data_IF_870276006417
#
_entry.id   IF_870276006417
#
_cell.length_a   1.000
_cell.length_b   1.000
_cell.length_c   1.000
_cell.angle_alpha   90.00
_cell.angle_beta   90.00
_cell.angle_gamma   90.00
#
_symmetry.space_group_name_H-M   'P 1'
#
loop_
_entity.id
_entity.type
_entity.pdbx_description
1 polymer ?
#
# COMPACT_ATOMS: atom_id res chain seq x y z
N UNK A 1 2.00 -20.88 12.70
CA UNK A 1 1.90 -20.23 11.34
C UNK A 1 3.60 -20.54 11.19
N UNK A 2 3.96 -21.02 10.09
CA UNK A 2 4.95 -21.46 9.60
C UNK A 2 6.30 -20.22 9.08
N UNK A 3 5.29 -19.35 8.76
CA UNK A 3 6.63 -17.77 8.50
C UNK A 3 6.98 -17.60 9.90
N UNK A 4 5.75 -16.83 10.58
CA UNK A 4 6.46 -16.26 11.70
C UNK A 4 7.52 -17.25 13.07
N UNK A 5 6.99 -18.46 12.34
CA UNK A 5 8.68 -19.34 13.19
C UNK A 5 9.85 -18.81 12.94
N UNK A 6 10.20 -18.37 11.64
CA UNK A 6 11.27 -17.93 10.66
C UNK A 6 11.43 -16.40 10.98
N UNK A 7 10.46 -15.74 11.08
CA UNK A 7 10.65 -14.28 10.99
C UNK A 7 10.08 -13.34 11.44
N UNK A 8 10.76 -12.17 11.86
CA UNK A 8 10.20 -10.88 13.24
C UNK A 8 9.66 -9.84 12.32
N UNK A 9 8.73 -10.20 11.54
CA UNK A 9 8.42 -9.35 10.36
C UNK A 9 6.25 -9.31 11.18
N UNK A 10 5.60 -8.39 10.89
CA UNK A 10 4.49 -8.17 11.18
C UNK A 10 3.61 -8.62 9.81
N UNK A 11 2.52 -9.58 10.06
CA UNK A 11 2.44 -10.28 8.43
C UNK A 11 1.00 -9.19 8.14
N UNK A 12 1.04 -9.00 6.77
CA UNK A 12 -0.01 -8.38 5.98
C UNK A 12 -0.92 -9.49 5.65
N UNK A 13 -2.45 -9.70 6.27
CA UNK A 13 -3.66 -11.00 5.98
C UNK A 13 -4.12 -10.66 4.67
N UNK A 14 -4.12 -10.74 3.67
CA UNK A 14 -4.29 -10.73 2.18
C UNK A 14 -5.85 -11.68 2.06
N UNK A 15 -7.21 -11.34 2.35
CA UNK A 15 -8.23 -11.83 2.53
C UNK A 15 -9.59 -10.99 1.95
N UNK A 16 -10.37 -11.10 1.51
CA UNK A 16 -11.77 -10.81 1.90
C UNK A 16 -12.88 -11.57 2.70
N UNK A 17 -12.16 -12.34 3.46
CA UNK A 17 -13.23 -13.10 4.23
C UNK A 17 -13.05 -12.82 5.59
N UNK A 18 -13.85 -12.31 6.47
CA UNK A 18 -13.90 -11.52 7.53
C UNK A 18 -13.57 -13.17 9.02
N UNK A 19 -13.80 -14.66 8.15
CA UNK A 19 -13.47 -15.67 9.12
C UNK A 19 -12.25 -15.88 8.75
N UNK A 20 -11.34 -15.61 7.85
CA UNK A 20 -10.31 -15.82 7.49
C UNK A 20 -9.53 -15.05 7.68
N UNK A 21 -9.83 -14.09 7.98
CA UNK A 21 -9.03 -12.72 8.10
C UNK A 21 -8.84 -12.75 10.05
N UNK A 22 -10.27 -13.24 10.79
CA UNK A 22 -10.53 -13.42 12.34
C UNK A 22 -9.51 -14.68 12.41
N UNK A 23 -9.62 -15.69 11.91
CA UNK A 23 -8.67 -16.65 12.17
C UNK A 23 -7.18 -16.54 12.03
N UNK A 24 -6.85 -16.00 11.11
CA UNK A 24 -5.53 -15.60 10.78
C UNK A 24 -4.83 -14.61 11.63
N UNK A 25 -5.59 -13.63 12.70
CA UNK A 25 -5.61 -12.41 13.66
C UNK A 25 -5.52 -13.09 15.11
N UNK A 26 -6.15 -14.44 15.02
CA UNK A 26 -5.93 -14.60 16.24
C UNK A 26 -4.43 -15.69 17.20
N UNK A 27 -4.10 -15.87 16.00
CA UNK A 27 -2.66 -16.41 15.32
C UNK A 27 -1.42 -16.33 15.13
N UNK A 28 -1.68 -14.68 14.93
CA UNK A 28 -0.76 -13.80 14.28
C UNK A 28 0.07 -13.24 15.20
N UNK A 29 1.49 -12.84 15.73
CA UNK A 29 1.98 -12.50 16.31
C UNK A 29 1.67 -10.78 16.03
N UNK A 30 2.14 -10.12 17.20
CA UNK A 30 2.22 -8.63 17.11
C UNK A 30 1.07 -8.16 16.88
N UNK A 31 0.80 -6.99 15.93
CA UNK A 31 0.37 -6.20 14.93
C UNK A 31 -0.01 -6.26 13.75
N UNK A 32 -0.64 -7.11 13.19
CA UNK A 32 -0.59 -7.47 11.72
C UNK A 32 -1.48 -6.61 10.69
N UNK A 33 -1.36 -6.74 9.37
CA UNK A 33 -2.12 -5.50 8.67
C UNK A 33 -2.99 -6.57 8.02
N UNK A 34 -4.61 -6.03 7.76
CA UNK A 34 -5.64 -6.52 6.82
C UNK A 34 -5.43 -5.55 5.38
N UNK A 35 -4.86 -6.65 4.46
CA UNK A 35 -5.55 -6.42 3.39
C UNK A 35 -6.75 -7.67 2.51
N UNK A 36 -8.01 -6.63 2.68
CA UNK A 36 -8.22 -5.07 2.89
C UNK A 36 -9.85 -5.11 2.66
N UNK A 37 -10.36 -3.96 2.96
CA UNK A 37 -11.81 -3.60 3.22
C UNK A 37 -11.79 -3.07 1.53
N UNK A 38 -13.16 -2.31 1.40
CA UNK A 38 -13.31 -1.88 0.29
C UNK A 38 -14.62 -1.00 0.35
N UNK A 39 -14.98 0.05 -0.32
CA UNK A 39 -16.35 0.99 -0.56
C UNK A 39 -17.63 0.92 -0.46
N UNK A 40 -17.83 -0.78 -1.13
CA UNK A 40 -18.89 -1.57 -0.85
C UNK A 40 -19.59 -1.50 0.97
N UNK A 41 -20.62 -1.75 0.38
CA UNK A 41 -21.26 -1.64 2.03
C UNK A 41 -21.18 -2.94 2.61
N UNK A 42 -21.44 -3.83 1.81
CA UNK A 42 -21.21 -5.47 2.35
C UNK A 42 -19.99 -5.46 2.78
N UNK A 43 -18.57 -4.77 2.25
CA UNK A 43 -17.38 -5.34 2.88
C UNK A 43 -17.41 -4.14 4.08
N UNK A 44 -17.59 -2.94 3.81
CA UNK A 44 -17.34 -2.04 4.99
C UNK A 44 -17.92 -3.03 6.34
N UNK A 45 -19.13 -3.12 6.11
CA UNK A 45 -20.13 -4.19 7.59
C UNK A 45 -19.50 -5.11 7.96
N UNK A 46 -18.72 -6.03 6.85
CA UNK A 46 -18.25 -7.24 7.20
C UNK A 46 -16.70 -7.35 8.09
N UNK A 47 -15.73 -5.76 7.57
CA UNK A 47 -14.57 -6.53 7.81
C UNK A 47 -14.02 -4.98 8.85
N UNK A 48 -14.24 -4.27 8.68
CA UNK A 48 -14.60 -2.73 9.66
C UNK A 48 -14.24 -3.63 11.03
N UNK A 49 -15.30 -4.13 11.17
CA UNK A 49 -15.62 -4.79 12.81
C UNK A 49 -14.68 -5.53 12.85
N UNK A 50 -14.00 -6.51 11.80
CA UNK A 50 -12.72 -7.60 12.49
C UNK A 50 -11.40 -6.77 12.94
N UNK A 51 -11.32 -5.66 12.02
CA UNK A 51 -10.29 -4.89 11.82
C UNK A 51 -10.06 -4.27 13.51
N UNK A 52 -11.56 -3.84 13.94
CA UNK A 52 -11.79 -2.74 15.05
C UNK A 52 -11.41 -4.15 16.66
N UNK A 53 -12.21 -5.10 16.70
CA UNK A 53 -12.20 -6.16 17.61
C UNK A 53 -10.45 -6.40 17.47
N UNK A 54 -10.11 -6.40 17.32
CA UNK A 54 -8.34 -6.99 17.13
C UNK A 54 -7.57 -6.04 17.05
N UNK A 55 -8.47 -4.50 16.91
CA UNK A 55 -7.14 -3.52 17.41
C UNK A 55 -5.99 -3.50 15.89
N UNK A 56 -6.28 -3.96 14.95
CA UNK A 56 -5.25 -3.78 13.64
C UNK A 56 -5.42 -2.71 12.98
N UNK A 57 -4.49 -2.36 12.00
CA UNK A 57 -4.14 -1.39 10.68
C UNK A 57 -4.91 -2.45 9.68
N UNK A 58 -5.57 -1.60 8.89
CA UNK A 58 -6.14 -2.22 7.82
C UNK A 58 -6.19 -1.14 6.57
N UNK A 59 -5.81 -1.56 5.11
CA UNK A 59 -5.82 -1.12 3.60
C UNK A 59 -7.25 -1.03 3.67
N UNK A 60 -7.90 -0.12 2.58
CA UNK A 60 -8.61 0.67 2.10
C UNK A 60 -9.60 0.91 0.82
N UNK A 61 -9.51 -0.09 -0.08
CA UNK A 61 -9.40 0.15 -1.51
C UNK A 61 -10.51 0.91 -1.91
N UNK A 62 -10.04 1.46 -2.72
CA UNK A 62 -11.30 2.80 -3.54
C UNK A 62 -11.79 1.90 -4.88
N UNK A 63 -12.84 1.22 -4.14
CA UNK A 63 -13.61 0.45 -5.49
C UNK A 63 -14.78 0.06 -4.10
N UNK A 64 -16.03 0.74 -4.83
CA UNK A 64 -17.57 0.88 -4.74
C UNK A 64 -18.87 -0.04 -5.41
N UNK A 65 -19.65 -0.28 -5.26
CA UNK A 65 -20.60 -0.68 -5.85
C UNK A 65 -20.35 -1.64 -7.11
N UNK A 66 -20.15 -0.11 -7.61
CA UNK A 66 -20.01 0.02 -9.28
C UNK A 66 -18.90 -0.40 -9.62
N UNK A 67 -17.82 -0.80 -9.18
CA UNK A 67 -16.19 -1.21 -9.17
C UNK A 67 -15.00 0.05 -9.52
N UNK A 68 -14.34 0.02 -9.56
CA UNK A 68 -13.24 1.08 -10.01
C UNK A 68 -13.66 2.07 -10.97
N UNK A 69 -13.78 3.15 -10.32
CA UNK A 69 -13.57 4.64 -11.22
C UNK A 69 -12.81 4.94 -11.56
N UNK A 70 -12.73 5.44 -12.88
CA UNK A 70 -12.16 5.98 -13.98
C UNK A 70 -11.72 7.73 -13.39
N UNK A 71 -12.73 8.37 -12.30
CA UNK A 71 -12.42 9.45 -12.21
C UNK A 71 -12.13 9.77 -10.92
N UNK A 72 -11.26 10.68 -10.92
CA UNK A 72 -10.02 10.88 -9.61
C UNK A 72 -11.07 11.34 -8.44
N UNK A 73 -12.28 11.89 -8.49
CA UNK A 73 -13.42 12.93 -7.72
C UNK A 73 -13.95 11.64 -6.97
N UNK A 74 -14.31 10.80 -8.10
CA UNK A 74 -15.09 9.93 -7.12
C UNK A 74 -14.49 8.37 -6.34
N UNK A 75 -13.16 8.63 -6.65
CA UNK A 75 -11.82 7.62 -5.92
C UNK A 75 -11.80 8.03 -4.59
N UNK A 76 -11.58 9.62 -4.66
CA UNK A 76 -11.80 10.89 -3.45
C UNK A 76 -13.30 10.29 -2.59
N UNK A 77 -14.38 10.54 -3.06
CA UNK A 77 -15.43 10.12 -2.48
C UNK A 77 -15.34 8.56 -1.79
N UNK A 78 -14.96 7.73 -2.45
CA UNK A 78 -14.93 6.47 -1.88
C UNK A 78 -14.06 6.35 -0.60
N UNK A 79 -12.40 6.88 -0.44
CA UNK A 79 -11.87 6.78 0.04
C UNK A 79 -12.73 7.56 1.60
N UNK A 80 -13.23 8.98 1.14
CA UNK A 80 -14.11 9.57 2.34
C UNK A 80 -14.74 8.90 3.15
N UNK A 81 -15.62 7.98 2.36
CA UNK A 81 -16.65 6.71 2.52
C UNK A 81 -15.66 5.81 3.86
N UNK A 82 -14.37 5.04 3.13
CA UNK A 82 -14.04 4.29 4.15
C UNK A 82 -13.64 4.62 5.56
N UNK A 83 -13.01 5.94 5.80
CA UNK A 83 -12.14 6.50 6.44
C UNK A 83 -13.27 7.13 7.60
N UNK A 84 -14.41 7.92 7.49
CA UNK A 84 -15.43 7.88 7.87
C UNK A 84 -16.37 6.89 8.70
N UNK A 85 -16.40 5.68 7.78
CA UNK A 85 -17.32 4.61 8.06
C UNK A 85 -15.87 3.60 9.43
N UNK A 86 -14.94 3.82 9.07
CA UNK A 86 -13.40 3.16 9.91
C UNK A 86 -13.37 4.20 10.94
N UNK A 87 -13.75 5.18 11.09
CA UNK A 87 -13.47 6.60 11.98
C UNK A 87 -15.18 6.11 12.93
N UNK A 88 -15.87 5.80 12.55
CA UNK A 88 -17.19 5.53 13.80
C UNK A 88 -16.97 4.39 13.98
N UNK A 89 -16.02 3.55 13.84
CA UNK A 89 -16.04 2.44 14.58
C UNK A 89 -15.29 2.75 15.98
N UNK A 90 -14.19 3.71 15.62
CA UNK A 90 -13.17 3.82 16.20
C UNK A 90 -12.07 3.43 16.02
N UNK A 91 -11.93 3.16 15.09
CA UNK A 91 -10.37 3.04 14.24
C UNK A 91 -9.43 3.89 13.96
N UNK A 92 -8.82 4.28 14.41
CA UNK A 92 -7.96 5.62 14.70
C UNK A 92 -7.63 5.50 13.09
N UNK A 93 -7.23 7.50 12.86
CA UNK A 93 -6.90 7.72 11.67
C UNK A 93 -5.28 7.11 11.10
N UNK A 94 -4.24 6.56 11.77
CA UNK A 94 -3.06 6.55 12.11
C UNK A 94 -3.22 4.88 10.79
N UNK A 95 -4.14 4.21 11.69
CA UNK A 95 -4.18 2.59 11.34
C UNK A 95 -5.54 2.61 9.87
N UNK A 96 -5.62 3.56 9.12
CA UNK A 96 -6.34 3.47 8.07
C UNK A 96 -5.40 3.76 6.78
N UNK A 97 -5.46 3.00 6.04
CA UNK A 97 -4.35 2.81 4.84
C UNK A 97 -5.03 2.81 3.83
N UNK A 98 -5.22 4.12 2.65
CA UNK A 98 -5.60 3.94 1.40
C UNK A 98 -5.00 3.65 0.73
N UNK A 99 -5.60 2.95 -0.58
CA UNK A 99 -4.97 2.34 -1.72
C UNK A 99 -6.18 3.05 -2.97
N UNK A 100 -5.17 3.93 -3.71
CA UNK A 100 -5.97 4.64 -4.69
C UNK A 100 -6.14 3.50 -5.94
N UNK A 101 -6.06 2.12 -6.34
CA UNK A 101 -5.65 1.92 -7.21
C UNK A 101 -5.35 1.79 -8.07
N UNK A 102 -3.89 1.55 -8.40
CA UNK A 102 -2.73 1.48 -9.78
C UNK A 102 -3.61 0.72 -10.63
N UNK A 103 -3.79 0.90 -11.90
CA UNK A 103 -4.62 0.27 -12.65
C UNK A 103 -3.47 0.28 -14.13
N UNK A 104 -3.39 -1.24 -14.51
CA UNK A 104 -2.50 -0.97 -16.17
C UNK A 104 -2.80 0.02 -16.74
N UNK A 105 -1.52 0.53 -17.46
CA UNK A 105 -1.28 1.18 -18.54
C UNK A 105 -1.43 0.74 -19.62
N UNK A 106 -1.58 -0.57 -19.83
CA UNK A 106 -1.59 -1.31 -21.15
C UNK A 106 -3.43 -1.29 -21.50
N UNK A 107 -3.64 -1.52 -20.66
CA UNK A 107 -5.48 -1.42 -20.83
C UNK A 107 -5.88 0.06 -20.71
N UNK A 108 -5.58 0.97 -20.32
CA UNK A 108 -5.97 2.07 -20.94
C UNK A 108 -5.24 3.61 -20.60
N UNK A 109 -4.36 3.73 -21.24
CA UNK A 109 -3.30 4.74 -21.45
C UNK A 109 -3.78 6.47 -20.43
N UNK A 110 -4.60 6.21 -20.11
CA UNK A 110 -5.06 7.71 -18.98
C UNK A 110 -4.93 6.62 -17.54
N UNK A 111 -4.77 5.57 -16.86
CA UNK A 111 -4.81 4.73 -15.60
C UNK A 111 -3.63 5.20 -14.73
N UNK A 112 -2.34 5.63 -15.27
CA UNK A 112 -1.16 6.56 -14.52
C UNK A 112 -1.79 7.71 -14.15
N UNK A 113 -2.12 8.60 -15.20
CA UNK A 113 -2.84 10.08 -14.73
C UNK A 113 -3.63 10.08 -13.73
N UNK A 114 -4.50 8.75 -14.02
CA UNK A 114 -6.20 8.81 -13.38
C UNK A 114 -5.22 9.11 -11.44
N UNK A 115 -4.31 7.87 -11.38
CA UNK A 115 -4.29 7.26 -10.08
C UNK A 115 -3.22 8.32 -9.63
N UNK A 116 -2.39 8.77 -10.25
CA UNK A 116 -1.84 9.85 -9.99
C UNK A 116 -2.61 11.32 -9.27
N UNK A 117 -3.27 11.63 -9.94
CA UNK A 117 -4.37 12.84 -9.14
C UNK A 117 -5.03 12.29 -8.26
N UNK A 118 -5.20 10.95 -7.67
CA UNK A 118 -6.21 10.51 -6.99
C UNK A 118 -5.42 10.69 -5.85
N UNK A 119 -4.07 10.27 -5.69
CA UNK A 119 -3.16 9.99 -4.39
C UNK A 119 -3.12 11.89 -4.26
N UNK A 120 -2.95 12.74 -5.00
CA UNK A 120 -2.57 14.10 -5.01
C UNK A 120 -3.88 14.45 -3.67
N UNK A 121 -5.32 14.56 -4.56
CA UNK A 121 -6.35 14.39 -3.70
C UNK A 121 -6.16 13.56 -2.32
N UNK A 122 -6.24 12.94 -2.26
CA UNK A 122 -6.35 11.99 -0.85
C UNK A 122 -5.30 12.39 -0.20
N UNK A 123 -3.81 12.79 -0.63
CA UNK A 123 -3.12 13.49 0.53
C UNK A 123 -3.62 14.83 0.75
N UNK A 124 -3.99 15.61 -0.06
CA UNK A 124 -4.23 17.13 0.22
C UNK A 124 -5.60 17.08 1.03
N UNK A 125 -6.16 16.39 0.86
CA UNK A 125 -7.87 16.40 1.78
C UNK A 125 -8.19 15.20 2.92
N UNK A 126 -7.28 14.80 3.33
CA UNK A 126 -6.78 13.87 4.24
C UNK A 126 -5.81 13.89 5.02
N UNK A 127 -4.75 12.92 4.49
CA UNK A 127 -3.06 14.03 4.76
C UNK A 127 -3.21 11.95 5.62
N UNK A 128 -3.44 10.99 5.39
CA UNK A 128 -3.67 9.44 5.40
C UNK A 128 -2.54 8.49 5.15
N UNK A 129 -2.07 7.84 5.50
CA UNK A 129 -1.59 6.75 5.11
C UNK A 129 -2.13 6.18 4.09
N UNK A 130 -0.97 6.32 3.14
CA UNK A 130 -1.68 5.47 1.55
C UNK A 130 -0.30 4.10 1.12
N UNK A 131 -0.93 3.51 0.52
CA UNK A 131 -0.62 2.26 -0.30
C UNK A 131 -0.38 2.11 -1.78
N UNK A 132 0.09 1.04 -2.71
CA UNK A 132 0.11 0.99 -3.93
C UNK A 132 0.66 -0.37 -4.04
N UNK A 133 -0.01 -1.14 -5.22
CA UNK A 133 0.50 -2.19 -5.61
C UNK A 133 1.38 -2.07 -6.70
N UNK A 134 2.74 -2.07 -6.52
CA UNK A 134 3.74 -1.20 -7.75
C UNK A 134 3.44 -1.20 -8.83
N UNK A 135 3.15 -2.89 -8.87
CA UNK A 135 3.59 -3.52 -10.41
C UNK A 135 2.65 -3.85 -10.69
N UNK A 136 1.56 -3.12 -10.92
CA UNK A 136 -0.28 -3.23 -10.97
C UNK A 136 0.14 -2.09 -12.76
N UNK A 137 0.32 -1.11 -12.14
CA UNK A 137 0.69 -0.18 -12.94
C UNK A 137 1.16 -0.46 -14.36
N UNK A 138 2.11 -1.59 -14.71
CA UNK A 138 2.93 -1.95 -15.58
C UNK A 138 2.48 -3.39 -16.24
N UNK A 139 1.49 -3.58 -15.63
CA UNK A 139 1.29 -5.27 -16.11
C UNK A 139 0.43 -5.26 -17.80
N UNK A 140 0.99 -6.45 -18.30
CA UNK A 140 1.18 -6.34 -20.05
C UNK A 140 2.04 -5.62 -20.91
N UNK A 141 2.97 -4.93 -19.68
CA UNK A 141 4.24 -4.14 -20.60
C UNK A 141 5.46 -4.60 -20.78
N UNK A 142 6.21 -4.25 -21.52
CA UNK A 142 7.71 -4.94 -21.54
C UNK A 142 8.57 -3.88 -20.39
N UNK A 143 9.96 -4.40 -20.18
CA UNK A 143 10.66 -3.95 -18.98
C UNK A 143 9.94 -2.87 -18.22
N UNK A 144 8.74 -3.28 -17.31
CA UNK A 144 8.55 -2.99 -16.35
C UNK A 144 8.91 -2.31 -14.94
N UNK A 145 10.68 -2.76 -14.90
CA UNK A 145 11.07 -3.14 -13.70
C UNK A 145 11.51 -0.83 -14.06
N UNK A 146 11.61 -0.83 -15.20
CA UNK A 146 11.40 1.16 -14.97
C UNK A 146 10.57 1.68 -14.56
N UNK A 147 9.06 0.90 -15.34
CA UNK A 147 8.02 1.74 -15.26
C UNK A 147 7.77 1.84 -13.61
N UNK A 148 7.95 0.73 -13.05
CA UNK A 148 7.93 0.85 -11.75
C UNK A 148 8.73 1.13 -10.87
N UNK A 149 9.87 2.16 -11.38
CA UNK A 149 10.63 2.27 -10.27
C UNK A 149 10.17 4.02 -10.92
N UNK A 150 9.63 4.76 -11.84
CA UNK A 150 9.46 5.77 -12.61
C UNK A 150 8.49 6.08 -11.35
N UNK A 151 7.38 5.22 -11.53
CA UNK A 151 5.79 5.30 -10.73
C UNK A 151 6.29 5.16 -9.54
N UNK A 152 7.05 4.53 -8.63
CA UNK A 152 7.60 4.57 -7.78
C UNK A 152 7.89 6.03 -6.86
N UNK A 153 8.91 6.44 -7.66
CA UNK A 153 9.30 7.85 -7.72
C UNK A 153 8.30 9.27 -7.30
N UNK A 154 7.15 9.10 -8.72
CA UNK A 154 6.01 9.64 -8.76
C UNK A 154 5.23 9.96 -7.50
N UNK A 155 4.86 8.89 -7.16
CA UNK A 155 3.93 7.90 -5.79
C UNK A 155 4.23 8.67 -4.79
N UNK A 156 5.20 8.52 -4.69
CA UNK A 156 5.99 8.70 -3.05
C UNK A 156 6.32 10.38 -3.29
N UNK A 157 6.60 11.12 -4.23
CA UNK A 157 6.04 12.50 -4.00
C UNK A 157 4.65 13.26 -3.91
N UNK A 158 3.74 12.55 -4.16
CA UNK A 158 2.63 12.84 -3.86
C UNK A 158 2.23 12.33 -2.56
N UNK A 159 3.01 11.59 -1.78
CA UNK A 159 2.33 11.35 -0.57
C UNK A 159 2.22 9.91 -0.19
N UNK A 160 2.25 9.08 -1.24
CA UNK A 160 2.34 7.58 -0.70
C UNK A 160 3.44 6.93 0.58
N UNK A 161 2.88 6.80 1.29
CA UNK A 161 3.81 6.28 2.36
C UNK A 161 4.41 4.79 2.85
N UNK A 162 3.65 4.16 1.93
CA UNK A 162 4.24 2.44 1.71
C UNK A 162 3.34 1.70 0.26
N UNK A 163 4.32 0.35 0.10
CA UNK A 163 3.99 -0.12 -1.42
C UNK A 163 3.90 -1.61 -0.78
N UNK A 164 3.30 -2.55 -1.65
CA UNK A 164 3.15 -3.44 -1.96
C UNK A 164 4.12 -3.91 -3.21
N UNK A 165 5.02 -4.67 -2.73
CA UNK A 165 6.31 -4.68 -3.88
C UNK A 165 6.93 -5.57 -3.69
N UNK A 166 8.15 -6.18 -4.55
CA UNK A 166 9.20 -7.04 -4.44
C UNK A 166 10.46 -5.70 -4.32
N UNK A 167 10.58 -6.49 -2.85
CA UNK A 167 11.56 -5.53 -2.11
C UNK A 167 12.91 -5.71 -2.83
N UNK A 168 13.44 -6.84 -3.27
CA UNK A 168 14.63 -6.75 -3.87
C UNK A 168 14.64 -6.35 -5.08
N UNK A 169 13.49 -5.63 -6.19
CA UNK A 169 13.77 -4.68 -6.97
C UNK A 169 13.52 -3.91 -7.04
N UNK A 170 12.60 -2.97 -6.12
CA UNK A 170 12.71 -1.52 -5.32
C UNK A 170 13.54 -1.08 -4.28
N UNK A 171 13.85 -1.83 -3.55
CA UNK A 171 14.31 -1.53 -2.34
C UNK A 171 15.22 -0.33 -2.45
N UNK A 172 16.84 -0.35 -3.61
CA UNK A 172 17.38 0.89 -4.24
C UNK A 172 16.85 1.89 -4.60
N UNK A 173 15.87 1.75 -5.43
CA UNK A 173 14.92 3.36 -5.71
C UNK A 173 14.41 3.55 -4.38
N UNK A 174 13.95 2.95 -3.87
CA UNK A 174 12.96 3.99 -2.23
C UNK A 174 14.35 4.23 -1.84
N UNK A 175 15.36 3.95 -1.39
CA UNK A 175 16.04 4.32 -0.62
C UNK A 175 17.11 5.58 -1.63
N UNK A 176 16.93 5.19 -2.37
CA UNK A 176 17.77 7.24 -3.44
C UNK A 176 16.12 7.49 -3.63
N UNK A 177 15.07 7.36 -3.51
CA UNK A 177 13.75 8.20 -3.38
C UNK A 177 14.18 9.04 -2.02
N UNK A 178 14.31 8.31 -1.19
CA UNK A 178 14.39 8.81 0.14
C UNK A 178 15.20 9.88 0.27
N UNK A 179 16.44 9.20 -0.29
CA UNK A 179 18.09 10.12 0.06
C UNK A 179 17.58 11.69 -0.58
N UNK A 180 17.14 11.57 -1.85
CA UNK A 180 16.18 12.67 -2.60
C UNK A 180 15.55 13.85 -2.39
N UNK A 181 14.55 13.25 -0.60
CA UNK A 181 13.59 14.15 -0.47
C UNK A 181 14.22 13.92 0.87
N UNK A 182 15.32 14.23 1.28
CA UNK A 182 15.92 14.62 2.16
C UNK A 182 15.35 13.94 3.54
N UNK A 183 15.22 12.74 3.55
CA UNK A 183 14.48 11.60 4.05
C UNK A 183 15.64 10.60 5.20
N UNK A 184 17.06 10.67 4.17
CA UNK A 184 18.08 9.95 4.39
C UNK A 184 19.33 10.70 4.95
N UNK A 185 19.52 10.89 6.38
CA UNK A 185 20.28 11.77 6.97
C UNK A 185 21.94 11.17 6.55
N UNK A 186 22.76 12.46 6.26
CA UNK A 186 24.13 12.23 5.52
C UNK A 186 23.99 10.57 4.70
N UNK A 187 22.81 10.73 3.80
CA UNK A 187 22.83 9.50 3.36
C UNK A 187 23.39 7.82 3.73
N UNK A 188 23.34 8.15 4.88
CA UNK A 188 23.06 6.41 5.48
C UNK A 188 23.01 5.34 5.22
N UNK A 189 21.54 5.98 5.26
CA UNK A 189 21.13 4.46 4.64
C UNK A 189 20.82 4.00 3.38
N UNK A 190 21.28 4.61 2.65
CA UNK A 190 21.73 4.48 0.89
C UNK A 190 23.01 4.36 0.46
N UNK A 191 23.96 4.85 1.48
CA UNK A 191 25.48 3.75 1.61
C UNK A 191 25.86 2.41 2.13
N UNK A 192 24.82 2.49 3.09
CA UNK A 192 24.60 0.95 4.14
C UNK A 192 24.08 0.19 2.69
N UNK A 193 23.24 0.27 2.59
CA UNK A 193 22.17 -0.64 1.27
C UNK A 193 23.03 -1.31 0.16
N UNK A 194 23.89 0.21 -0.38
CA UNK A 194 24.63 0.12 -0.99
C UNK A 194 26.17 -1.16 -0.80
N UNK A 195 26.25 -1.36 0.07
CA UNK A 195 27.71 -1.77 0.61
C UNK A 195 26.81 -3.48 0.64
N UNK A 196 25.85 -3.20 1.18
CA UNK A 196 25.23 -4.60 1.52
C UNK A 196 24.94 -5.41 0.13
N UNK A 197 24.20 -4.57 -0.56
CA UNK A 197 23.97 -5.12 -2.28
C UNK A 197 25.33 -6.03 -2.99
N UNK A 198 26.58 -4.95 -2.37
CA UNK A 198 28.07 -5.36 -3.26
C UNK A 198 28.21 -6.64 -2.46
N UNK A 199 28.27 -6.45 -1.02
CA UNK A 199 28.54 -8.40 -1.00
C UNK A 199 27.97 -9.12 -1.29
N UNK A 200 26.40 -9.18 -1.79
CA UNK A 200 26.03 -10.24 -2.02
C UNK A 200 25.90 -10.80 -3.34
N UNK A 201 26.70 -9.19 -4.52
CA UNK A 201 26.71 -10.10 -5.48
C UNK A 201 28.54 -10.33 -5.36
N UNK A 202 29.41 -10.06 -4.78
CA UNK A 202 30.60 -10.71 -4.38
C UNK A 202 30.81 -11.72 -3.69
N UNK A 203 29.69 -12.46 -3.40
CA UNK A 203 29.79 -13.35 -2.62
C UNK A 203 30.49 -13.40 -1.02
N UNK A 204 30.91 -12.81 -0.50
CA UNK A 204 31.08 -12.21 0.76
C UNK A 204 29.56 -12.23 1.96
N UNK A 205 29.34 -13.01 2.26
CA UNK A 205 28.28 -13.30 3.52
C UNK A 205 28.69 -13.32 5.11
#
# INVERSE_FOLDING_TARGET
>A
MAISAHMDIPLCLDSNDPAILAAGLAVAPGRPLINSVNGEEKSLAAILPVAKEFGVPIIGLVIDDNGISMIPEKRLAIAGKIIERAGALGIPMQDIIIDPLAMAISADHNSGQVTLRTIDLIHREFGVNMTVGASNISFGLPDRAFINQAFMALVVQLGVSCAITNPEKLTSTIRAIDLLLGRDDFSMRYIQHYRQMQRIIHGQS
#
